data_IF_917153207294
#
_entry.id   IF_917153207294
#
_cell.length_a   1.000
_cell.length_b   1.000
_cell.length_c   1.000
_cell.angle_alpha   90.00
_cell.angle_beta   90.00
_cell.angle_gamma   90.00
#
_symmetry.space_group_name_H-M   'P 1'
#
loop_
_entity.id
_entity.type
_entity.pdbx_description
1 polymer ?
#
# COMPACT_ATOMS: atom_id res chain seq x y z
N UNK A 1 -3.63 22.90 25.24
CA UNK A 1 -3.95 21.59 24.02
C UNK A 1 -4.77 21.26 23.46
N UNK A 2 -6.07 22.02 23.25
CA UNK A 2 -7.31 21.61 22.53
C UNK A 2 -7.49 21.74 20.95
N UNK A 3 -6.82 22.77 20.30
CA UNK A 3 -6.59 23.30 19.30
C UNK A 3 -6.21 22.78 17.79
N UNK A 4 -5.81 21.32 18.04
CA UNK A 4 -5.60 20.98 16.69
C UNK A 4 -6.61 19.75 16.05
N UNK A 5 -7.53 19.09 16.91
CA UNK A 5 -8.37 18.23 15.98
C UNK A 5 -9.55 19.39 15.47
N UNK A 6 -9.57 20.73 15.79
CA UNK A 6 -10.97 21.71 15.11
C UNK A 6 -10.60 22.01 14.00
N UNK A 7 -9.28 21.44 13.29
CA UNK A 7 -9.31 22.27 12.28
C UNK A 7 -9.35 21.05 10.49
N UNK A 8 -9.84 19.50 11.55
CA UNK A 8 -9.66 19.17 10.13
C UNK A 8 -10.78 19.22 9.65
N UNK A 9 -10.94 19.45 8.54
CA UNK A 9 -12.09 19.81 7.36
C UNK A 9 -12.36 18.51 7.11
N UNK A 10 -13.93 18.34 6.77
CA UNK A 10 -14.09 16.84 6.29
C UNK A 10 -13.97 17.15 5.06
N UNK A 11 -13.96 15.93 4.73
CA UNK A 11 -13.39 14.74 3.28
C UNK A 11 -15.05 15.34 2.36
N UNK A 12 -14.73 16.09 1.29
CA UNK A 12 -15.95 17.04 0.52
C UNK A 12 -17.55 16.05 0.50
N UNK A 13 -18.34 16.19 0.80
CA UNK A 13 -19.65 15.06 0.69
C UNK A 13 -19.28 14.49 -0.47
N UNK A 14 -19.59 13.39 -0.73
CA UNK A 14 -19.64 12.59 -2.04
C UNK A 14 -18.12 12.08 -2.07
N UNK A 15 -17.30 12.49 -2.01
CA UNK A 15 -16.17 11.32 -1.94
C UNK A 15 -16.09 10.24 -0.67
N UNK A 16 -15.99 9.03 -1.26
CA UNK A 16 -15.56 8.42 -0.26
C UNK A 16 -14.24 7.99 -0.45
N UNK A 17 -14.23 7.87 0.84
CA UNK A 17 -12.24 7.78 1.77
C UNK A 17 -12.43 6.11 1.43
N UNK A 18 -10.82 5.96 0.68
CA UNK A 18 -10.62 4.46 0.11
C UNK A 18 -10.49 3.42 1.47
N UNK A 19 -11.57 2.48 1.53
CA UNK A 19 -11.17 1.92 2.27
C UNK A 19 -9.95 1.08 2.58
N UNK A 20 -9.26 0.80 3.75
CA UNK A 20 -8.31 -0.52 4.26
C UNK A 20 -8.59 -1.30 3.69
N UNK A 21 -7.59 -2.48 3.09
CA UNK A 21 -7.48 -3.38 2.76
C UNK A 21 -6.65 -4.25 3.47
N UNK A 22 -7.15 -5.66 3.91
CA UNK A 22 -6.01 -6.32 4.26
C UNK A 22 -4.23 -6.80 3.95
N UNK A 23 -4.27 -6.30 2.77
CA UNK A 23 -2.64 -6.42 2.24
C UNK A 23 -1.99 -4.84 2.52
N UNK A 24 -2.73 -3.99 2.59
CA UNK A 24 -2.32 -2.67 3.09
C UNK A 24 -1.26 -2.53 4.06
N UNK A 25 0.06 -1.81 3.61
CA UNK A 25 0.80 -1.61 4.64
C UNK A 25 0.47 -0.27 5.59
N UNK A 26 0.17 -0.42 6.95
CA UNK A 26 -0.33 0.85 7.87
C UNK A 26 0.53 0.83 8.74
N UNK A 27 1.06 2.05 8.71
CA UNK A 27 2.12 2.88 9.37
C UNK A 27 1.47 3.74 10.12
N UNK A 28 1.45 3.37 11.52
CA UNK A 28 0.68 4.44 12.66
C UNK A 28 1.56 3.96 14.21
N UNK A 29 1.68 5.30 14.28
CA UNK A 29 2.47 5.59 14.82
C UNK A 29 1.64 5.64 16.88
N UNK A 30 0.37 5.90 16.39
CA UNK A 30 -0.13 6.18 18.12
C UNK A 30 -1.34 5.13 17.53
N UNK A 31 -1.87 4.31 18.97
CA UNK A 31 -2.56 3.45 18.54
C UNK A 31 -4.36 4.36 19.48
N UNK A 32 -3.99 5.18 19.52
CA UNK A 32 -5.53 6.48 19.85
C UNK A 32 -5.53 7.75 19.16
N UNK A 33 -5.09 7.65 17.90
CA UNK A 33 -4.59 9.21 17.57
C UNK A 33 -5.59 9.08 16.64
N UNK A 34 -6.91 10.42 16.57
CA UNK A 34 -7.76 10.96 15.69
C UNK A 34 -6.81 11.31 14.37
N UNK A 35 -6.74 10.52 13.80
CA UNK A 35 -5.78 11.50 12.32
C UNK A 35 -7.01 12.12 11.90
N UNK A 36 -6.58 13.31 11.38
CA UNK A 36 -7.17 14.25 10.87
C UNK A 36 -7.28 14.00 9.16
N UNK A 37 -6.38 13.36 8.70
CA UNK A 37 -6.16 12.57 7.21
C UNK A 37 -5.56 11.50 7.16
N UNK A 38 -5.36 11.10 6.17
CA UNK A 38 -5.27 9.70 5.43
C UNK A 38 -4.14 9.75 4.31
N UNK A 39 -3.05 9.72 4.33
CA UNK A 39 -2.59 9.55 3.16
C UNK A 39 -2.15 7.94 2.35
N UNK A 40 -2.80 7.88 1.34
CA UNK A 40 -2.07 6.32 0.57
C UNK A 40 -1.25 6.89 -0.43
N UNK A 41 -0.09 6.12 -0.41
CA UNK A 41 1.09 6.07 -1.17
C UNK A 41 1.52 4.80 -2.47
N UNK A 42 0.86 4.93 -3.28
CA UNK A 42 0.77 3.92 -4.78
C UNK A 42 2.04 4.42 -5.11
N UNK A 43 2.97 3.22 -5.11
CA UNK A 43 4.56 2.92 -5.20
C UNK A 43 4.94 1.64 -5.85
N UNK A 44 5.92 1.51 -6.61
CA UNK A 44 6.75 0.34 -6.46
C UNK A 44 7.69 0.36 -5.51
N UNK A 45 8.04 -0.54 -4.87
CA UNK A 45 8.94 -0.28 -4.06
C UNK A 45 10.49 -0.70 -4.27
N UNK A 46 11.24 -0.39 -4.46
CA UNK A 46 12.70 -0.15 -4.87
C UNK A 46 13.09 1.09 -5.86
N UNK A 47 12.30 2.09 -5.81
CA UNK A 47 12.11 3.51 -6.65
C UNK A 47 12.89 4.14 -5.86
N UNK A 48 13.98 5.00 -6.40
CA UNK A 48 13.54 6.28 -5.43
C UNK A 48 12.77 7.38 -4.88
N UNK A 49 12.12 7.32 -6.38
CA UNK A 49 10.38 7.91 -5.75
C UNK A 49 10.24 7.65 -4.61
N UNK A 50 9.45 6.01 -4.58
CA UNK A 50 9.18 5.14 -3.43
C UNK A 50 9.93 6.08 -2.34
N UNK A 51 11.54 5.78 -1.83
CA UNK A 51 12.35 5.77 -0.88
C UNK A 51 12.18 7.40 -0.32
N UNK A 52 11.95 8.77 -1.08
CA UNK A 52 11.73 9.97 -0.80
C UNK A 52 10.37 10.14 -0.16
N UNK A 53 9.40 9.76 -1.06
CA UNK A 53 8.08 9.56 -0.34
C UNK A 53 7.93 8.82 0.91
N UNK A 54 8.02 7.50 0.71
CA UNK A 54 8.08 6.63 2.30
C UNK A 54 8.40 7.39 3.41
N UNK A 55 10.03 8.04 2.81
CA UNK A 55 10.57 8.70 4.08
C UNK A 55 9.80 9.59 4.93
N UNK A 56 9.32 10.56 4.00
CA UNK A 56 8.89 12.14 4.31
C UNK A 56 7.03 11.62 5.18
N UNK A 57 6.55 10.51 4.57
CA UNK A 57 5.27 10.07 5.44
C UNK A 57 5.46 9.27 6.48
N UNK A 58 6.40 8.36 6.41
CA UNK A 58 6.58 7.73 7.61
C UNK A 58 7.20 8.52 8.93
N UNK A 59 7.81 9.86 8.92
CA UNK A 59 8.21 10.90 9.66
C UNK A 59 7.08 11.31 10.23
N UNK A 60 5.96 11.79 9.26
CA UNK A 60 4.51 12.23 9.27
C UNK A 60 3.91 11.50 10.60
N UNK A 61 3.52 10.34 9.67
CA UNK A 61 2.96 9.17 10.47
C UNK A 61 3.65 9.00 11.99
N UNK A 62 4.69 9.15 12.26
CA UNK A 62 5.40 9.04 13.13
C UNK A 62 5.14 9.93 14.13
N UNK A 63 4.97 11.25 13.59
CA UNK A 63 4.36 12.49 14.43
C UNK A 63 3.12 12.58 14.95
N UNK A 64 2.42 11.62 14.28
CA UNK A 64 0.61 11.66 14.33
C UNK A 64 0.21 12.19 13.60
N UNK A 65 0.68 13.20 12.53
CA UNK A 65 -0.10 13.94 11.79
C UNK A 65 -1.05 13.70 10.35
N UNK A 66 -0.41 12.28 10.26
CA UNK A 66 -1.00 11.32 9.42
C UNK A 66 -1.31 10.32 9.27
N UNK A 67 -2.19 9.39 9.26
CA UNK A 67 -2.71 8.13 8.98
C UNK A 67 -1.71 7.50 7.67
N UNK A 68 -0.27 6.97 7.43
CA UNK A 68 -0.19 6.74 6.25
C UNK A 68 -0.44 5.08 5.96
N UNK A 69 -0.55 5.22 4.80
CA UNK A 69 -1.02 4.02 3.98
C UNK A 69 -0.07 3.66 2.80
N UNK A 70 0.28 2.69 2.69
CA UNK A 70 1.14 2.04 1.63
C UNK A 70 0.58 0.87 0.69
N UNK A 71 0.65 1.03 -0.67
CA UNK A 71 -0.03 0.06 -1.39
C UNK A 71 0.75 -0.05 -2.43
N UNK A 72 2.02 -1.55 -2.74
CA UNK A 72 2.50 -1.65 -3.70
C UNK A 72 1.58 -2.05 -4.97
N UNK A 73 2.12 -0.91 -5.97
CA UNK A 73 1.93 -1.31 -7.34
C UNK A 73 2.63 -1.97 -8.09
N UNK A 74 2.40 -2.95 -9.54
CA UNK A 74 3.17 -3.55 -10.08
C UNK A 74 3.71 -2.64 -10.83
N UNK A 75 4.88 -2.98 -11.45
CA UNK A 75 6.29 -1.94 -12.03
C UNK A 75 5.33 -2.38 -13.82
N UNK A 76 4.99 -3.63 -13.98
CA UNK A 76 4.58 -3.87 -14.84
C UNK A 76 3.39 -3.79 -15.65
N UNK A 77 3.05 -2.95 -14.70
CA UNK A 77 1.60 -1.88 -14.98
C UNK A 77 2.15 -0.86 -15.31
N UNK A 78 2.63 -0.06 -15.80
CA UNK A 78 3.17 1.62 -16.12
C UNK A 78 4.18 0.83 -17.50
N UNK A 79 5.16 0.01 -17.51
CA UNK A 79 5.99 -0.85 -18.81
C UNK A 79 4.96 -1.58 -19.48
N UNK A 80 5.22 -0.63 -20.99
CA UNK A 80 4.79 -1.46 -22.07
C UNK A 80 5.61 -2.54 -22.80
N UNK A 81 6.65 -2.89 -22.06
CA UNK A 81 7.75 -3.52 -22.33
C UNK A 81 7.36 -4.98 -22.18
N UNK A 82 7.62 -5.67 -22.65
CA UNK A 82 7.39 -7.41 -22.61
C UNK A 82 8.37 -8.09 -21.87
N UNK A 83 9.67 -7.26 -21.43
CA UNK A 83 10.54 -7.88 -20.89
C UNK A 83 10.07 -7.95 -19.32
N UNK A 84 8.84 -7.46 -18.58
CA UNK A 84 8.93 -7.47 -17.54
C UNK A 84 7.88 -8.13 -17.16
N UNK A 85 7.08 -8.70 -18.21
CA UNK A 85 6.11 -9.76 -18.18
C UNK A 85 6.78 -10.93 -18.04
N UNK A 86 7.48 -11.70 -16.60
CA UNK A 86 8.36 -12.61 -16.49
C UNK A 86 7.02 -13.77 -15.96
N UNK A 87 6.80 -14.80 -16.48
CA UNK A 87 6.06 -15.83 -15.81
C UNK A 87 6.68 -16.60 -14.79
N UNK A 88 5.40 -16.47 -13.19
CA UNK A 88 5.98 -17.52 -12.24
C UNK A 88 5.42 -18.93 -12.28
N UNK A 89 6.66 -19.36 -12.33
CA UNK A 89 6.70 -20.73 -12.33
C UNK A 89 5.97 -21.03 -10.83
N UNK A 90 4.94 -21.77 -11.01
CA UNK A 90 4.65 -22.33 -8.95
C UNK A 90 4.78 -23.39 -9.42
N UNK A 91 5.55 -23.75 -7.43
CA UNK A 91 5.42 -24.91 -7.16
C UNK A 91 4.79 -25.72 -6.47
N UNK A 92 4.84 -26.77 -5.53
CA UNK A 92 3.75 -27.18 -4.95
C UNK A 92 2.82 -27.89 -5.41
N UNK A 93 2.60 -28.36 -6.78
CA UNK A 93 2.40 -29.53 -7.59
C UNK A 93 3.02 -30.68 -7.82
N UNK A 94 2.42 -31.74 -7.36
CA UNK A 94 2.80 -33.32 -7.77
C UNK A 94 2.45 -33.39 -8.80
N UNK A 95 2.98 -33.71 -9.86
CA UNK A 95 3.34 -34.75 -11.14
C UNK A 95 3.15 -36.44 -11.26
N UNK A 96 1.86 -37.29 -11.37
CA UNK A 96 1.84 -38.33 -11.39
C UNK A 96 1.70 -38.89 -12.80
N UNK A 97 2.65 -39.92 -12.71
CA UNK A 97 2.40 -40.68 -14.44
C UNK A 97 1.88 -42.51 -14.41
N UNK A 98 -0.20 -42.33 -14.38
CA UNK A 98 -0.44 -43.48 -13.91
C UNK A 98 -0.38 -44.52 -15.46
N UNK A 99 -0.36 -45.75 -15.13
CA UNK A 99 -0.04 -46.62 -15.97
C UNK A 99 -1.99 -47.04 -16.42
N UNK A 100 -1.98 -46.55 -18.11
CA UNK A 100 -3.50 -46.96 -18.12
C UNK A 100 -3.86 -48.18 -18.49
N UNK A 101 -3.13 -49.33 -18.42
CA UNK A 101 -3.46 -50.58 -19.36
C UNK A 101 -2.07 -51.38 -18.22
N UNK A 102 -2.66 -52.35 -17.40
CA UNK A 102 -1.65 -53.28 -16.68
C UNK A 102 -1.95 -54.77 -17.33
#
# INVERSE_FOLDING_TARGET
MKDAVQSCHPAKAGVSTPSIQEFDHVYSSHANSSYCSTAFLYATVGTEAFASFHKQLSEAAAAGDVKYIFRHIWPGAMVQDDSENQDMLLQGYGVELAIKNM
#
